data_IF_612503623262
#
_entry.id   IF_612503623262
#
_cell.length_a   1.000
_cell.length_b   1.000
_cell.length_c   1.000
_cell.angle_alpha   90.00
_cell.angle_beta   90.00
_cell.angle_gamma   90.00
#
_symmetry.space_group_name_H-M   'P 1'
#
loop_
_entity.id
_entity.type
_entity.pdbx_description
1 polymer ?
#
# COMPACT_ATOMS: atom_id res chain seq x y z
N UNK A 1 -30.65 -6.46 -11.58
CA UNK A 1 -30.19 -7.10 -10.88
C UNK A 1 -28.74 -7.88 -11.17
N UNK A 2 -28.49 -9.01 -12.39
CA UNK A 2 -27.21 -9.32 -12.67
C UNK A 2 -26.39 -8.38 -13.69
N UNK A 3 -27.24 -7.39 -14.70
CA UNK A 3 -26.50 -6.42 -15.34
C UNK A 3 -26.15 -5.01 -14.61
N UNK A 4 -26.71 -4.36 -13.30
CA UNK A 4 -26.32 -3.61 -12.49
C UNK A 4 -24.75 -4.12 -11.50
N UNK A 5 -25.11 -5.52 -11.12
CA UNK A 5 -23.94 -5.98 -10.38
C UNK A 5 -22.86 -6.24 -11.44
N UNK A 6 -22.71 -6.50 -12.50
CA UNK A 6 -21.49 -6.48 -13.82
C UNK A 6 -21.37 -4.77 -13.52
N UNK A 7 -22.15 -3.85 -13.79
CA UNK A 7 -21.83 -2.60 -14.07
C UNK A 7 -20.97 -1.86 -12.96
N UNK A 8 -21.41 -2.44 -11.52
CA UNK A 8 -20.59 -1.93 -10.01
C UNK A 8 -18.96 -2.66 -10.36
N UNK A 9 -19.17 -3.68 -10.48
CA UNK A 9 -18.21 -4.44 -10.65
C UNK A 9 -17.12 -3.74 -11.77
N UNK A 10 -17.40 -3.67 -13.28
CA UNK A 10 -16.89 -2.85 -13.81
C UNK A 10 -15.98 -1.42 -13.46
N UNK A 11 -17.25 -0.36 -13.34
CA UNK A 11 -16.99 1.01 -12.40
C UNK A 11 -15.91 1.19 -11.59
N UNK A 12 -15.71 0.28 -10.27
CA UNK A 12 -14.45 -0.45 -9.65
C UNK A 12 -13.25 -0.70 -9.83
N UNK A 13 -13.84 -1.20 -11.18
CA UNK A 13 -12.51 -2.28 -12.03
C UNK A 13 -11.63 -1.37 -13.29
N UNK A 14 -12.25 -0.54 -13.54
CA UNK A 14 -11.91 0.76 -14.48
C UNK A 14 -11.00 1.26 -14.53
N UNK A 15 -9.74 1.07 -14.47
CA UNK A 15 -8.29 1.84 -14.44
C UNK A 15 -8.55 2.52 -15.32
N UNK A 16 -9.61 3.37 -16.70
CA UNK A 16 -9.24 4.21 -17.84
C UNK A 16 -10.03 4.96 -16.99
N UNK A 17 -10.75 5.21 -15.88
CA UNK A 17 -11.67 6.41 -14.96
C UNK A 17 -11.01 6.82 -14.26
N UNK A 18 -9.66 6.42 -13.64
CA UNK A 18 -8.89 6.64 -12.34
C UNK A 18 -8.08 8.05 -12.61
N UNK A 19 -8.14 8.84 -11.91
CA UNK A 19 -7.62 9.95 -11.77
C UNK A 19 -6.15 9.87 -11.85
N UNK A 20 -5.24 10.96 -12.49
CA UNK A 20 -3.86 10.33 -12.63
C UNK A 20 -3.16 10.33 -11.13
N UNK A 21 -3.15 11.20 -10.39
CA UNK A 21 -3.11 10.95 -8.78
C UNK A 21 -3.76 9.18 -8.02
N UNK A 22 -5.01 8.82 -8.43
CA UNK A 22 -5.34 7.25 -8.27
C UNK A 22 -4.66 6.38 -8.92
N UNK A 23 -4.42 6.68 -10.07
CA UNK A 23 -3.23 5.35 -11.13
C UNK A 23 -1.98 5.15 -10.44
N UNK A 24 -1.56 6.21 -9.90
CA UNK A 24 -0.14 6.52 -8.77
C UNK A 24 -0.49 5.84 -7.40
N UNK A 25 -1.38 6.14 -6.93
CA UNK A 25 -1.30 5.59 -5.31
C UNK A 25 -1.55 4.19 -6.08
N UNK A 26 -2.57 3.40 -6.45
CA UNK A 26 -2.77 2.34 -7.55
C UNK A 26 -1.63 1.35 -7.76
N UNK A 27 -0.67 1.82 -8.21
CA UNK A 27 0.59 1.64 -8.92
C UNK A 27 1.65 1.59 -7.89
N UNK A 28 1.69 2.29 -7.07
CA UNK A 28 2.27 2.39 -5.60
C UNK A 28 2.18 1.46 -4.46
N UNK A 29 0.89 1.23 -4.23
CA UNK A 29 0.33 0.49 -3.74
C UNK A 29 0.24 -1.04 -3.91
N UNK A 30 0.30 -0.82 -5.06
CA UNK A 30 0.53 -2.72 -6.25
C UNK A 30 2.17 -3.49 -5.68
N UNK A 31 2.72 -2.17 -6.19
CA UNK A 31 4.01 -2.75 -6.24
C UNK A 31 4.54 -3.03 -4.53
N UNK A 32 4.30 -2.49 -3.74
CA UNK A 32 4.41 -2.96 -2.08
C UNK A 32 3.97 -3.90 -1.94
N UNK A 33 2.59 -4.36 -2.55
CA UNK A 33 1.82 -5.21 -1.84
C UNK A 33 2.76 -6.54 -2.69
N UNK A 34 3.19 -6.17 -4.08
CA UNK A 34 3.77 -7.66 -4.50
C UNK A 34 5.20 -7.72 -3.93
N UNK A 35 5.93 -6.79 -3.67
CA UNK A 35 7.06 -7.12 -2.79
C UNK A 35 6.93 -7.72 -1.42
N UNK A 36 5.55 -7.41 -0.70
CA UNK A 36 5.16 -8.33 0.57
C UNK A 36 4.93 -9.64 0.36
N UNK A 37 4.29 -9.97 -0.95
CA UNK A 37 3.77 -10.77 -1.00
C UNK A 37 4.56 -12.25 -1.73
N UNK A 38 6.01 -11.37 -1.89
CA UNK A 38 7.23 -12.64 -1.90
C UNK A 38 6.98 -13.48 -0.96
N UNK A 39 7.29 -13.12 0.91
CA UNK A 39 7.44 -13.86 1.92
C UNK A 39 6.46 -15.35 1.87
N UNK A 40 4.87 -14.85 1.89
CA UNK A 40 3.87 -16.12 1.71
C UNK A 40 4.04 -17.15 0.60
N UNK A 41 4.68 -16.27 -0.83
CA UNK A 41 4.91 -17.23 -1.94
C UNK A 41 6.12 -18.51 -1.32
N UNK A 42 7.56 -17.80 -0.76
CA UNK A 42 8.23 -18.88 -0.66
C UNK A 42 8.06 -19.14 0.37
N UNK A 43 7.30 -19.16 1.65
CA UNK A 43 6.67 -19.90 2.77
C UNK A 43 5.55 -21.40 1.55
N UNK A 44 4.71 -21.15 0.76
CA UNK A 44 4.42 -21.90 0.07
C UNK A 44 5.02 -22.67 -0.63
N UNK A 45 6.06 -22.24 -1.64
CA UNK A 45 7.17 -23.35 -2.01
C UNK A 45 8.02 -24.49 -0.86
N UNK A 46 8.63 -23.60 -0.22
CA UNK A 46 9.04 -24.38 1.08
C UNK A 46 8.68 -25.12 1.49
N UNK A 47 6.76 -25.00 1.65
CA UNK A 47 6.22 -26.34 2.24
C UNK A 47 5.80 -27.21 1.63
N UNK A 48 5.48 -26.57 0.13
CA UNK A 48 5.28 -28.26 -1.29
C UNK A 48 6.68 -28.68 -1.14
N UNK A 49 7.27 -28.31 -1.07
CA UNK A 49 8.81 -28.80 -1.28
C UNK A 49 9.52 -29.49 -0.22
N UNK A 50 9.67 -28.69 0.63
CA UNK A 50 9.86 -29.23 2.00
C UNK A 50 9.15 -30.98 2.70
N UNK A 51 8.46 -30.42 3.03
CA UNK A 51 7.01 -31.34 3.64
C UNK A 51 7.56 -32.95 2.95
N UNK A 52 8.14 -33.05 1.66
CA UNK A 52 8.24 -33.90 1.10
C UNK A 52 8.96 -35.45 1.99
N UNK A 53 10.37 -34.43 2.51
CA UNK A 53 11.27 -35.03 3.55
C UNK A 53 10.60 -35.55 4.87
N UNK A 54 9.32 -35.13 4.92
CA UNK A 54 8.83 -35.01 6.69
C UNK A 54 7.45 -36.11 6.69
N UNK A 55 6.75 -36.07 5.77
CA UNK A 55 5.61 -36.56 5.53
C UNK A 55 4.72 -37.24 4.22
N UNK A 56 5.09 -38.42 4.02
CA UNK A 56 4.65 -39.16 2.51
C UNK A 56 2.96 -38.72 2.48
N UNK A 57 2.21 -38.67 3.50
CA UNK A 57 0.78 -38.85 3.68
C UNK A 57 0.23 -37.56 2.70
N UNK A 58 -0.42 -37.36 1.67
CA UNK A 58 -0.85 -36.48 0.74
C UNK A 58 -1.52 -35.29 1.02
N UNK A 59 -2.53 -36.61 2.07
CA UNK A 59 -3.88 -35.17 2.75
C UNK A 59 -2.86 -34.32 4.06
N UNK A 60 -2.39 -34.82 4.75
CA UNK A 60 -1.58 -33.84 5.51
C UNK A 60 -0.71 -32.98 4.93
N UNK A 61 0.06 -33.05 3.74
CA UNK A 61 0.74 -32.29 3.02
C UNK A 61 -0.01 -31.07 2.13
N UNK A 62 -1.39 -31.54 1.88
CA UNK A 62 -2.79 -30.61 1.12
C UNK A 62 -2.86 -30.21 2.49
N UNK A 63 -3.53 -30.47 3.48
CA UNK A 63 -3.83 -29.54 4.80
C UNK A 63 -3.08 -28.68 5.22
N UNK A 64 -1.65 -28.80 5.18
CA UNK A 64 -0.36 -27.71 5.65
C UNK A 64 -0.32 -26.75 4.67
N UNK A 65 -0.36 -26.66 3.56
CA UNK A 65 -0.72 -26.09 2.24
C UNK A 65 -1.36 -25.12 2.43
N UNK A 66 -2.83 -25.79 2.65
CA UNK A 66 -4.00 -25.35 2.63
C UNK A 66 -3.44 -24.01 3.90
N UNK A 67 -3.38 -24.42 5.13
CA UNK A 67 -3.30 -23.90 6.34
C UNK A 67 -1.67 -22.65 5.98
N UNK A 68 -1.07 -22.58 5.40
CA UNK A 68 -0.35 -21.65 5.49
C UNK A 68 -1.04 -20.91 3.95
N UNK A 69 -1.60 -21.20 2.92
CA UNK A 69 -1.80 -20.24 2.23
C UNK A 69 -2.91 -19.25 2.89
N UNK A 70 -4.13 -20.11 3.71
CA UNK A 70 -4.78 -19.48 4.21
C UNK A 70 -4.16 -17.95 4.89
N UNK A 71 -2.90 -18.76 6.15
CA UNK A 71 -2.03 -17.74 6.65
C UNK A 71 -1.71 -16.47 5.89
N UNK A 72 -0.63 -16.95 4.56
CA UNK A 72 -0.45 -15.95 4.07
C UNK A 72 -1.47 -14.87 3.42
N UNK A 73 -2.37 -15.51 2.48
CA UNK A 73 -3.70 -14.45 2.55
C UNK A 73 -3.70 -13.71 3.40
N UNK A 74 -4.27 -13.99 4.95
CA UNK A 74 -4.78 -12.96 5.91
C UNK A 74 -3.57 -12.20 6.86
N UNK A 75 -1.65 -12.15 6.49
CA UNK A 75 -0.62 -11.57 6.09
C UNK A 75 -0.88 -10.75 5.17
N UNK A 76 -1.40 -10.67 4.00
CA UNK A 76 -1.21 -9.50 2.82
C UNK A 76 -2.33 -9.19 3.17
N UNK A 77 -3.70 -9.49 3.53
CA UNK A 77 -5.21 -8.76 3.54
C UNK A 77 -4.76 -7.61 4.73
N UNK A 78 -4.37 -8.20 5.52
CA UNK A 78 -4.01 -6.80 6.80
C UNK A 78 -2.72 -6.01 6.32
N UNK A 79 -2.20 -6.61 5.55
CA UNK A 79 -1.28 -5.18 4.84
C UNK A 79 -1.46 -4.17 3.66
N UNK A 80 -2.99 -4.88 3.03
CA UNK A 80 -3.49 -4.27 2.37
C UNK A 80 -4.30 -3.06 3.36
N UNK A 81 -4.96 -3.81 4.09
CA UNK A 81 -5.72 -2.93 4.60
C UNK A 81 -5.46 -1.80 5.90
N UNK A 82 -4.09 -1.82 6.37
CA UNK A 82 -2.76 -0.57 6.20
C UNK A 82 -2.83 0.02 5.55
N UNK A 83 -2.32 -0.28 4.23
CA UNK A 83 -1.96 0.80 3.28
C UNK A 83 -3.85 1.65 2.51
N UNK A 84 -4.53 1.43 3.10
CA UNK A 84 -6.04 1.84 2.98
C UNK A 84 -6.32 2.87 3.66
N UNK A 85 -5.13 3.09 5.04
CA UNK A 85 -5.52 3.63 5.78
C UNK A 85 -5.49 5.08 5.41
N UNK A 86 -5.48 5.53 4.41
CA UNK A 86 -5.03 7.40 4.21
C UNK A 86 -5.45 8.12 5.05
N UNK A 87 -5.26 8.81 5.66
CA UNK A 87 -5.76 10.30 6.38
C UNK A 87 -4.89 11.63 5.06
N UNK A 88 -6.27 12.60 5.13
CA UNK A 88 -6.33 13.40 4.04
C UNK A 88 -5.74 14.65 4.93
N UNK A 89 -4.42 15.24 4.49
CA UNK A 89 -3.80 16.27 5.02
C UNK A 89 -3.53 17.88 4.11
N UNK A 90 -3.75 18.70 4.35
CA UNK A 90 -4.19 19.63 3.78
C UNK A 90 -3.56 21.18 4.36
N UNK A 91 -2.86 21.67 4.15
CA UNK A 91 -1.82 22.91 4.48
C UNK A 91 -0.59 23.11 3.84
N UNK A 92 -0.36 24.44 4.11
CA UNK A 92 1.17 24.78 3.74
C UNK A 92 2.15 24.63 4.14
N UNK A 93 3.01 24.31 2.87
CA UNK A 93 4.23 23.54 3.15
C UNK A 93 5.45 24.60 4.33
N UNK A 94 5.97 24.60 4.88
CA UNK A 94 6.55 25.35 5.88
C UNK A 94 7.94 24.89 5.92
N UNK A 95 8.64 23.40 5.84
CA UNK A 95 9.64 23.08 5.62
C UNK A 95 9.86 21.36 4.92
N UNK A 96 10.53 21.63 4.01
CA UNK A 96 10.78 20.32 3.17
C UNK A 96 12.22 19.74 3.72
N UNK A 97 12.60 18.46 3.98
CA UNK A 97 13.95 18.16 4.09
C UNK A 97 14.20 16.76 4.02
N UNK A 98 15.09 16.78 2.93
CA UNK A 98 15.96 15.24 2.21
C UNK A 98 16.63 14.79 3.19
N UNK A 99 15.97 13.26 3.65
CA UNK A 99 17.65 12.81 4.55
C UNK A 99 17.23 11.58 3.66
N UNK A 100 18.75 10.62 3.99
CA UNK A 100 19.20 9.60 3.42
C UNK A 100 18.12 8.80 3.07
N UNK A 101 17.27 8.36 3.59
CA UNK A 101 16.12 7.40 3.87
C UNK A 101 14.52 7.59 3.76
N UNK A 102 14.50 9.09 4.55
CA UNK A 102 12.70 9.77 4.23
C UNK A 102 13.22 10.88 4.08
N UNK A 103 12.23 11.66 3.93
CA UNK A 103 11.89 12.83 3.58
C UNK A 103 10.77 13.34 4.80
N UNK A 104 11.11 14.41 5.62
CA UNK A 104 10.38 15.22 6.76
C UNK A 104 10.19 16.35 5.89
N UNK A 105 8.45 16.51 5.82
CA UNK A 105 7.37 17.71 5.23
C UNK A 105 6.38 17.80 6.99
N UNK A 106 6.40 19.33 6.74
CA UNK A 106 5.96 20.12 7.43
C UNK A 106 5.10 21.04 6.97
N UNK A 107 3.65 20.35 7.35
CA UNK A 107 2.44 20.86 6.79
C UNK A 107 1.94 22.28 8.34
N UNK A 108 1.51 23.09 7.74
CA UNK A 108 1.27 24.24 8.36
C UNK A 108 -0.84 24.25 8.05
N UNK A 109 -1.56 23.72 9.10
CA UNK A 109 -3.23 23.85 8.56
C UNK A 109 -3.30 24.44 9.78
N UNK A 110 -3.54 25.80 9.93
CA UNK A 110 -4.07 26.51 11.41
C UNK A 110 -3.12 26.47 12.30
N UNK A 111 -3.23 26.51 14.13
CA UNK A 111 -2.61 26.82 15.15
C UNK A 111 -1.06 25.47 15.23
N UNK A 112 -1.26 24.15 15.21
CA UNK A 112 0.26 23.68 15.41
C UNK A 112 0.38 23.03 13.64
N UNK A 113 1.88 23.03 13.75
CA UNK A 113 2.67 22.22 12.60
C UNK A 113 2.62 20.91 12.37
N UNK A 114 2.15 19.89 11.66
CA UNK A 114 1.72 18.45 11.16
C UNK A 114 3.22 18.16 10.63
N UNK A 115 3.90 17.53 11.84
CA UNK A 115 5.36 16.86 10.57
C UNK A 115 4.96 15.49 10.45
N UNK A 116 5.32 15.37 8.93
CA UNK A 116 4.51 14.16 8.40
C UNK A 116 6.28 13.41 7.60
N UNK A 117 6.53 12.06 8.25
CA UNK A 117 7.84 11.50 7.77
C UNK A 117 7.41 10.78 6.37
N UNK A 118 7.79 10.86 5.27
CA UNK A 118 7.58 10.44 4.53
C UNK A 118 8.75 9.23 4.01
N UNK A 119 8.05 8.40 3.72
CA UNK A 119 9.50 7.41 3.13
C UNK A 119 9.65 7.06 1.46
N UNK A 120 8.23 7.07 0.75
CA UNK A 120 7.73 7.04 -0.35
C UNK A 120 6.59 7.71 -1.15
N UNK A 121 6.92 7.95 -2.32
CA UNK A 121 5.49 8.84 -2.99
C UNK A 121 5.34 9.67 -3.43
N UNK A 122 6.25 10.73 -2.51
CA UNK A 122 6.37 11.89 -2.92
C UNK A 122 7.01 12.32 -3.89
N UNK A 123 6.97 13.34 -5.02
CA UNK A 123 7.72 13.62 -5.87
C UNK A 123 8.38 15.29 -5.68
N UNK A 124 9.72 14.53 -5.40
CA UNK A 124 10.88 16.03 -5.40
C UNK A 124 10.70 16.87 -5.82
N UNK A 125 10.75 17.00 -7.03
CA UNK A 125 10.54 18.46 -8.04
C UNK A 125 9.34 18.88 -7.71
N UNK A 126 8.18 18.55 -7.23
CA UNK A 126 7.04 18.95 -7.11
C UNK A 126 6.65 19.86 -6.08
N UNK A 127 7.71 19.60 -4.99
CA UNK A 127 7.06 20.50 -3.79
C UNK A 127 8.09 21.88 -3.67
N UNK A 128 7.68 22.79 -3.41
CA UNK A 128 7.84 24.12 -3.04
C UNK A 128 7.75 24.35 -1.49
N UNK A 129 9.08 25.43 -0.69
CA UNK A 129 8.70 26.03 0.54
C UNK A 129 7.00 27.22 -0.16
N UNK A 130 6.18 27.64 0.81
CA UNK A 130 5.22 28.07 1.14
C UNK A 130 3.96 27.91 0.06
N UNK A 131 4.30 26.49 -0.45
CA UNK A 131 3.25 26.12 -1.22
C UNK A 131 1.94 25.25 -0.64
N UNK A 132 0.93 25.70 -1.09
CA UNK A 132 -0.55 25.00 0.01
C UNK A 132 -0.52 23.46 -1.13
N UNK A 133 -0.18 22.72 -0.29
CA UNK A 133 -0.31 21.58 -0.48
C UNK A 133 -1.60 20.31 0.27
N UNK A 134 -2.45 19.59 -0.84
CA UNK A 134 -3.25 18.72 -0.40
C UNK A 134 -2.49 17.23 -0.97
N UNK A 135 -2.41 16.44 0.14
CA UNK A 135 -2.15 15.36 0.10
C UNK A 135 -2.77 14.19 1.14
N UNK A 136 -2.56 12.94 0.63
CA UNK A 136 -2.87 11.67 1.14
C UNK A 136 -1.82 11.24 1.77
N UNK A 137 -1.83 10.55 3.12
CA UNK A 137 -0.83 10.15 3.91
C UNK A 137 -1.11 8.87 4.56
N UNK A 138 -0.33 7.55 4.60
CA UNK A 138 -0.39 6.45 5.21
C UNK A 138 0.15 6.62 6.40
N UNK A 139 0.19 6.78 7.88
CA UNK A 139 0.48 6.63 9.08
C UNK A 139 1.76 5.36 8.78
N UNK A 140 0.73 4.46 8.95
CA UNK A 140 1.43 2.63 9.29
C UNK A 140 3.12 2.86 8.39
N UNK A 141 2.67 3.27 6.79
CA UNK A 141 3.63 3.04 6.02
C UNK A 141 4.78 4.33 5.81
N UNK A 142 4.44 5.22 5.92
CA UNK A 142 5.15 6.37 5.97
C UNK A 142 4.88 6.37 4.78
N UNK A 143 3.55 6.82 3.43
CA UNK A 143 3.46 6.87 1.89
C UNK A 143 2.64 8.03 1.77
N UNK A 144 3.25 9.13 1.20
CA UNK A 144 2.74 10.47 1.33
C UNK A 144 2.37 10.27 -0.57
N UNK A 145 1.38 10.89 -1.05
CA UNK A 145 1.15 10.83 -2.15
C UNK A 145 0.33 12.54 -2.18
N UNK A 146 1.20 13.72 -3.03
CA UNK A 146 0.59 14.94 -3.43
C UNK A 146 -0.80 14.26 -4.83
N UNK A 147 -1.43 15.13 -4.12
CA UNK A 147 -3.07 15.30 -4.94
C UNK A 147 -2.74 16.23 -5.66
N UNK A 148 -2.65 17.65 -5.35
CA UNK A 148 -2.66 18.84 -5.28
C UNK A 148 -1.26 20.08 -4.82
#
# INVERSE_FOLDING_TARGET
MKKEFRQEIKKKVDIKNMSETEKNISTLFGKMILKKSIIPIILIFTTLFGSKFFTNNIWIRLSLTLAVSGAGFYYLKQYRDKLQQLKYYEGKVIYFQKKENYHELLLKNGKLPIKLTVKKGIDEKKIRKNQFLKLYYNDPEKVAIIVE
#
